data_IF_981441732455
#
_entry.id   IF_981441732455
#
_cell.length_a   1.000
_cell.length_b   1.000
_cell.length_c   1.000
_cell.angle_alpha   90.00
_cell.angle_beta   90.00
_cell.angle_gamma   90.00
#
_symmetry.space_group_name_H-M   'P 1'
#
loop_
_entity.id
_entity.type
_entity.pdbx_description
1 polymer ?
#
# COMPACT_ATOMS: atom_id res chain seq x y z
N UNK A 1 24.51 -84.08 29.57
CA UNK A 1 24.04 -84.68 27.98
C UNK A 1 23.72 -83.48 27.00
N UNK A 2 24.64 -82.88 26.04
CA UNK A 2 24.62 -83.89 24.50
C UNK A 2 23.16 -83.74 24.01
N UNK A 3 22.93 -82.78 23.12
CA UNK A 3 22.80 -83.31 21.76
C UNK A 3 22.56 -81.76 20.94
N UNK A 4 23.14 -82.11 20.09
CA UNK A 4 23.83 -81.75 18.54
C UNK A 4 22.51 -81.67 17.54
N UNK A 5 22.42 -80.65 17.08
CA UNK A 5 21.66 -80.91 15.53
C UNK A 5 21.81 -79.44 14.92
N UNK A 6 22.57 -79.60 13.59
CA UNK A 6 22.65 -79.58 12.44
C UNK A 6 21.87 -79.16 11.54
N UNK A 7 22.00 -78.06 10.93
CA UNK A 7 22.39 -77.72 9.17
C UNK A 7 20.55 -77.00 8.82
N UNK A 8 20.66 -76.29 7.97
CA UNK A 8 20.42 -76.11 6.84
C UNK A 8 20.85 -74.15 6.57
N UNK A 9 22.04 -74.25 5.33
CA UNK A 9 21.93 -72.73 4.70
C UNK A 9 20.67 -73.05 3.80
N UNK A 10 20.02 -72.09 3.59
CA UNK A 10 19.32 -71.34 2.26
C UNK A 10 20.13 -70.27 1.77
N UNK A 11 20.66 -70.32 0.78
CA UNK A 11 21.01 -69.01 -0.18
C UNK A 11 19.81 -68.56 -1.00
N UNK A 12 19.28 -67.04 -0.84
CA UNK A 12 18.55 -66.38 -1.84
C UNK A 12 18.48 -65.11 -1.35
N UNK A 13 19.12 -64.28 -2.46
CA UNK A 13 18.90 -63.63 -3.43
C UNK A 13 17.69 -61.99 -2.62
N UNK A 14 18.99 -60.55 -3.12
CA UNK A 14 18.23 -59.78 -3.77
C UNK A 14 16.89 -58.88 -2.72
N UNK A 15 17.33 -57.74 -2.23
CA UNK A 15 16.93 -56.77 -2.88
C UNK A 15 17.61 -55.08 -2.33
N UNK A 16 18.43 -54.64 -2.92
CA UNK A 16 18.91 -53.58 -2.82
C UNK A 16 17.57 -52.55 -3.59
N UNK A 17 17.12 -51.77 -3.03
CA UNK A 17 15.74 -50.80 -3.35
C UNK A 17 15.14 -50.01 -2.54
N UNK A 18 16.15 -49.21 -1.19
CA UNK A 18 15.03 -47.98 -1.13
C UNK A 18 15.82 -46.97 -0.07
N UNK A 19 16.63 -46.15 -0.97
CA UNK A 19 16.59 -44.62 -0.22
C UNK A 19 16.54 -43.71 -1.66
N UNK A 20 15.25 -43.80 -2.20
CA UNK A 20 14.64 -42.49 -2.80
C UNK A 20 13.56 -41.44 -2.78
N UNK A 21 12.79 -42.00 -1.00
CA UNK A 21 11.73 -41.59 -0.79
C UNK A 21 11.76 -40.08 0.21
N UNK A 22 12.99 -39.27 0.59
CA UNK A 22 13.01 -38.50 1.23
C UNK A 22 13.64 -37.43 0.64
N UNK A 23 13.97 -37.32 -0.34
CA UNK A 23 14.56 -36.24 -1.50
C UNK A 23 13.46 -35.76 -2.61
N UNK A 24 12.25 -36.07 -2.52
CA UNK A 24 10.78 -35.24 -3.09
C UNK A 24 9.90 -34.15 -2.45
N UNK A 25 10.32 -34.19 -0.89
CA UNK A 25 9.30 -33.20 -0.37
C UNK A 25 9.63 -32.09 -0.16
N UNK A 26 10.54 -31.47 -0.24
CA UNK A 26 11.16 -29.82 -0.16
C UNK A 26 11.52 -29.18 -1.13
N UNK A 27 10.96 -29.29 -2.41
CA UNK A 27 11.10 -28.34 -3.37
C UNK A 27 9.80 -27.90 -4.12
N UNK A 28 9.00 -27.44 -2.70
CA UNK A 28 7.44 -26.42 -3.04
C UNK A 28 7.84 -25.62 -1.91
N UNK A 29 8.73 -24.87 -1.69
CA UNK A 29 8.77 -23.08 -0.67
C UNK A 29 8.23 -22.68 -1.91
N UNK A 30 6.96 -22.12 -2.37
CA UNK A 30 5.90 -21.57 -3.37
C UNK A 30 6.86 -19.90 -2.85
N UNK A 31 7.17 -19.61 -4.02
CA UNK A 31 7.23 -17.96 -4.54
C UNK A 31 6.34 -18.02 -4.00
N UNK A 32 6.19 -16.94 -3.00
CA UNK A 32 5.23 -15.68 -2.22
C UNK A 32 5.30 -14.97 -3.00
N UNK A 33 5.04 -14.84 -4.49
CA UNK A 33 4.42 -13.66 -5.17
C UNK A 33 3.62 -12.40 -4.04
N UNK A 34 4.02 -11.83 -3.93
CA UNK A 34 3.91 -10.15 -3.27
C UNK A 34 2.27 -9.69 -4.24
N UNK A 35 1.51 -10.41 -4.19
CA UNK A 35 0.52 -10.33 -4.51
C UNK A 35 -0.15 -9.21 -4.67
N UNK A 36 -0.13 -8.02 -5.68
CA UNK A 36 -0.54 -6.77 -6.02
C UNK A 36 -2.11 -6.99 -6.73
N UNK A 37 -3.32 -6.05 -6.01
CA UNK A 37 -4.33 -6.00 -6.91
C UNK A 37 -4.34 -5.60 -8.32
N UNK A 38 -5.63 -6.03 -9.11
CA UNK A 38 -5.09 -4.94 -10.03
C UNK A 38 -5.42 -3.06 -10.00
N UNK A 39 -5.15 -2.79 -11.12
CA UNK A 39 -5.85 -1.08 -10.43
C UNK A 39 -7.01 -0.92 -10.57
N UNK A 40 -7.26 0.17 -9.81
CA UNK A 40 -8.79 0.22 -10.12
C UNK A 40 -9.43 0.67 -10.87
N UNK A 41 -11.13 0.47 -10.94
CA UNK A 41 -11.45 1.18 -11.78
C UNK A 41 -12.47 2.43 -11.48
N UNK A 42 -11.29 3.59 -11.57
CA UNK A 42 -11.29 4.78 -11.34
C UNK A 42 -12.03 5.72 -11.49
N UNK A 43 -13.71 5.94 -10.49
CA UNK A 43 -14.64 7.00 -11.53
C UNK A 43 -14.50 8.16 -10.78
N UNK A 44 -13.93 8.72 -10.00
CA UNK A 44 -13.57 9.99 -9.58
C UNK A 44 -13.37 11.04 -10.35
N UNK A 45 -14.27 11.98 -11.03
CA UNK A 45 -13.54 13.07 -11.21
C UNK A 45 -12.60 13.69 -11.46
N UNK A 46 -11.74 14.59 -12.34
CA UNK A 46 -10.12 14.55 -11.99
C UNK A 46 -10.70 16.24 -11.59
N UNK A 47 -9.82 16.99 -11.06
CA UNK A 47 -8.19 16.07 -10.39
C UNK A 47 -8.67 15.31 -9.43
N UNK A 48 -7.31 13.97 -9.40
CA UNK A 48 -7.70 13.01 -8.30
C UNK A 48 -6.45 12.55 -7.85
N UNK A 49 -5.42 12.75 -6.31
CA UNK A 49 -4.64 11.47 -6.39
C UNK A 49 -5.34 9.84 -5.64
N UNK A 50 -4.82 9.00 -6.14
CA UNK A 50 -5.52 7.88 -5.61
C UNK A 50 -4.09 6.81 -6.20
N UNK A 51 -4.11 5.65 -4.93
CA UNK A 51 -2.81 4.64 -5.05
C UNK A 51 -3.49 3.82 -6.50
N UNK A 52 -2.07 3.33 -6.76
CA UNK A 52 -1.88 2.29 -8.13
C UNK A 52 -2.34 1.39 -8.06
N UNK A 53 -2.55 0.93 -6.74
CA UNK A 53 -3.08 -0.36 -6.12
C UNK A 53 -4.75 -0.53 -6.04
N UNK A 54 -5.31 -1.62 -6.38
CA UNK A 54 -6.71 -1.37 -5.34
C UNK A 54 -6.91 -1.90 -4.34
N UNK A 55 -5.98 -2.52 -3.76
CA UNK A 55 -5.72 -3.59 -2.52
C UNK A 55 -6.82 -4.10 -2.41
N UNK A 56 -7.91 -3.84 -1.35
CA UNK A 56 -8.92 -4.51 -0.80
C UNK A 56 -10.25 -3.92 -1.01
N UNK A 57 -9.93 -2.71 -1.70
CA UNK A 57 -11.52 -1.91 -1.95
C UNK A 57 -12.44 -2.75 -2.60
N UNK A 58 -13.44 -2.97 -1.99
CA UNK A 58 -14.41 -3.97 -2.42
C UNK A 58 -15.06 -3.70 -3.32
N UNK A 59 -15.54 -2.88 -4.14
CA UNK A 59 -16.08 -1.73 -5.07
C UNK A 59 -15.51 -1.77 -6.07
N UNK A 60 -14.03 -1.77 -6.56
CA UNK A 60 -12.96 -1.43 -7.24
C UNK A 60 -12.59 -0.09 -7.47
N UNK A 61 -13.27 0.89 -6.42
CA UNK A 61 -13.26 2.30 -6.97
C UNK A 61 -11.79 3.15 -7.10
N UNK A 62 -10.98 2.04 -5.65
CA UNK A 62 -9.39 2.49 -5.55
C UNK A 62 -9.41 3.49 -4.22
N UNK A 63 -8.35 3.89 -3.65
CA UNK A 63 -7.64 4.73 -2.55
C UNK A 63 -7.32 5.84 -2.85
N UNK A 64 -8.28 6.73 -2.09
CA UNK A 64 -7.94 8.50 -2.29
C UNK A 64 -7.57 9.43 -0.77
N UNK A 65 -7.13 10.22 -1.57
CA UNK A 65 -6.61 11.23 -0.16
C UNK A 65 -7.82 11.61 -0.04
N UNK A 66 -8.34 11.70 1.63
CA UNK A 66 -10.21 12.39 1.62
C UNK A 66 -9.85 12.72 3.30
N UNK A 67 -11.02 14.09 3.42
CA UNK A 67 -11.09 14.52 4.76
C UNK A 67 -11.90 13.60 5.37
N UNK A 68 -11.86 13.57 6.14
CA UNK A 68 -12.20 12.20 7.42
C UNK A 68 -13.76 12.83 8.02
N UNK A 69 -14.81 12.71 7.46
CA UNK A 69 -15.93 13.01 7.94
C UNK A 69 -16.89 13.21 6.60
N UNK A 70 -18.14 14.18 6.64
CA UNK A 70 -18.55 14.62 5.58
C UNK A 70 -18.43 15.82 5.67
N UNK A 71 -17.77 15.56 4.12
CA UNK A 71 -16.79 17.21 3.54
C UNK A 71 -16.33 17.54 4.43
N UNK A 72 -15.41 19.06 4.58
CA UNK A 72 -14.55 19.35 4.95
C UNK A 72 -14.35 18.72 6.26
N UNK A 73 -12.97 18.34 6.69
CA UNK A 73 -12.68 17.85 7.95
C UNK A 73 -10.79 18.53 8.24
N UNK A 74 -10.42 18.75 8.93
CA UNK A 74 -8.66 19.01 9.46
C UNK A 74 -8.02 17.84 9.26
N UNK A 75 -8.61 16.85 9.50
CA UNK A 75 -7.87 14.83 9.28
C UNK A 75 -8.41 14.65 7.86
N UNK A 76 -7.52 14.64 7.72
CA UNK A 76 -7.07 13.37 6.17
C UNK A 76 -6.76 12.15 6.57
N UNK A 77 -7.62 11.12 5.92
CA UNK A 77 -7.11 9.52 5.54
C UNK A 77 -7.02 9.36 4.20
N UNK A 78 -7.09 7.94 3.87
CA UNK A 78 -7.01 6.96 3.10
C UNK A 78 -8.34 7.06 2.87
N UNK A 79 -9.39 6.79 1.74
CA UNK A 79 -10.54 6.36 1.44
C UNK A 79 -10.67 6.18 0.03
N UNK A 80 -11.97 5.48 0.24
CA UNK A 80 -12.55 4.61 -1.14
C UNK A 80 -12.51 6.19 -2.08
N UNK A 81 -12.09 6.24 -3.04
CA UNK A 81 -12.70 7.20 -4.40
C UNK A 81 -13.72 6.96 -4.12
N UNK A 82 -14.74 8.04 -4.88
CA UNK A 82 -15.79 8.38 -4.91
C UNK A 82 -16.12 8.91 -6.19
N UNK A 83 -16.87 8.21 -6.90
CA UNK A 83 -17.89 8.57 -8.26
C UNK A 83 -18.53 9.81 -8.72
N UNK A 84 -18.42 10.83 -7.86
CA UNK A 84 -19.13 11.83 -7.58
C UNK A 84 -18.34 13.08 -7.25
N UNK A 85 -16.75 12.53 -6.87
CA UNK A 85 -16.15 13.59 -6.61
C UNK A 85 -16.35 14.21 -5.02
N UNK A 86 -15.75 15.32 -5.07
CA UNK A 86 -16.07 15.67 -3.48
C UNK A 86 -14.59 16.03 -2.81
N UNK A 87 -14.57 16.07 -1.54
CA UNK A 87 -13.68 15.71 -0.42
C UNK A 87 -12.67 14.68 -0.89
N UNK A 88 -12.83 13.89 -1.32
CA UNK A 88 -11.51 13.19 -2.36
C UNK A 88 -10.71 13.55 -3.70
N UNK A 89 -11.09 14.79 -3.77
CA UNK A 89 -10.49 15.39 -5.27
C UNK A 89 -9.32 16.38 -3.96
N UNK A 90 -7.94 15.68 -4.76
CA UNK A 90 -7.23 16.65 -4.40
C UNK A 90 -6.19 16.77 -5.71
N UNK A 91 -4.97 18.11 -5.93
CA UNK A 91 -4.33 17.78 -7.07
C UNK A 91 -3.24 18.05 -6.38
N UNK A 92 -2.01 17.84 -7.18
CA UNK A 92 -0.69 18.67 -7.01
C UNK A 92 0.10 19.46 -7.67
N UNK A 93 0.16 20.20 -6.84
CA UNK A 93 0.88 21.32 -7.53
C UNK A 93 2.48 21.57 -6.87
N UNK A 94 3.37 21.44 -8.55
CA UNK A 94 4.72 20.98 -9.09
C UNK A 94 5.31 22.16 -8.84
N UNK A 95 4.40 23.00 -8.67
CA UNK A 95 5.39 24.95 -8.97
C UNK A 95 5.17 24.85 -7.50
N UNK A 96 4.80 24.55 -6.21
CA UNK A 96 4.03 25.07 -5.50
C UNK A 96 4.88 23.53 -4.36
N UNK A 97 5.05 22.15 -4.63
CA UNK A 97 5.41 21.29 -4.21
C UNK A 97 4.19 20.89 -2.95
N UNK A 98 3.07 21.21 -3.38
CA UNK A 98 2.11 20.72 -2.44
C UNK A 98 0.78 19.89 -2.85
N UNK A 99 0.27 18.92 -2.06
CA UNK A 99 -0.97 18.25 -2.26
C UNK A 99 -2.14 19.59 -2.07
N UNK A 100 -2.91 19.70 -2.72
CA UNK A 100 -4.24 21.12 -2.65
C UNK A 100 -4.93 20.45 -2.94
N UNK A 101 -6.10 20.48 -1.59
CA UNK A 101 -7.84 20.16 -2.08
C UNK A 101 -8.09 20.78 -3.49
N UNK A 102 -8.59 20.46 -4.24
CA UNK A 102 -9.71 21.09 -5.19
C UNK A 102 -11.03 21.40 -4.99
N UNK A 103 -11.74 20.59 -3.55
CA UNK A 103 -12.71 21.22 -3.30
C UNK A 103 -12.75 22.25 -2.06
N UNK A 104 -11.79 22.35 -1.65
CA UNK A 104 -11.72 23.49 -0.41
C UNK A 104 -10.47 23.89 -0.92
N UNK A 105 -11.46 25.31 -1.47
CA UNK A 105 -9.79 26.32 -1.85
C UNK A 105 -8.95 26.80 -1.07
N UNK A 106 -7.83 26.92 -0.97
CA UNK A 106 -6.84 27.84 -0.59
C UNK A 106 -6.26 26.46 0.54
N UNK A 107 -7.18 24.97 0.57
CA UNK A 107 -6.76 24.43 1.62
C UNK A 107 -5.84 23.49 1.12
N UNK A 108 -4.42 23.13 1.65
CA UNK A 108 -3.64 21.95 1.55
C UNK A 108 -2.97 21.21 2.92
N UNK A 109 -2.78 19.95 2.64
CA UNK A 109 -2.20 18.50 2.79
C UNK A 109 -1.06 19.44 3.97
N UNK A 110 -0.99 18.97 4.96
CA UNK A 110 0.26 19.35 5.95
C UNK A 110 0.54 18.04 6.63
N UNK A 111 1.85 17.90 6.86
CA UNK A 111 2.07 17.17 8.40
C UNK A 111 1.65 17.84 9.52
N UNK A 112 0.57 16.92 10.36
CA UNK A 112 0.31 17.16 11.55
C UNK A 112 1.68 17.50 12.79
N UNK A 113 2.34 16.89 12.64
CA UNK A 113 4.09 16.71 13.50
C UNK A 113 5.48 16.57 12.79
N UNK A 114 6.47 17.32 13.10
CA UNK A 114 7.69 16.81 12.03
C UNK A 114 7.44 15.77 11.75
N UNK A 115 8.28 15.42 9.99
CA UNK A 115 8.18 14.39 9.66
C UNK A 115 9.13 13.49 10.39
N UNK A 116 7.96 12.10 10.59
CA UNK A 116 8.54 10.75 11.19
C UNK A 116 7.97 9.82 10.79
N UNK A 117 8.00 8.10 10.90
CA UNK A 117 7.07 7.16 10.71
C UNK A 117 5.85 7.40 11.49
N UNK A 118 4.65 6.76 11.37
CA UNK A 118 3.27 6.99 11.47
C UNK A 118 2.73 8.55 11.60
N UNK A 119 3.66 9.77 11.26
CA UNK A 119 3.00 10.78 11.03
C UNK A 119 1.75 11.04 10.39
N UNK A 120 0.28 11.81 10.74
CA UNK A 120 -0.55 11.79 9.85
C UNK A 120 -0.90 13.01 9.36
N UNK A 121 -1.83 13.23 8.35
CA UNK A 121 -1.80 14.92 7.73
C UNK A 121 -3.12 15.24 7.90
N UNK A 122 -3.30 16.67 7.83
CA UNK A 122 -4.61 17.63 8.04
C UNK A 122 -4.78 17.62 6.77
N UNK A 123 -5.68 18.99 6.64
CA UNK A 123 -6.47 19.81 5.96
C UNK A 123 -6.46 21.09 6.31
N UNK A 124 -5.39 22.24 5.92
CA UNK A 124 -4.76 23.25 6.73
C UNK A 124 -4.78 24.59 5.36
N UNK A 125 -4.56 25.93 5.89
CA UNK A 125 -4.75 27.07 5.12
C UNK A 125 -3.30 26.39 4.00
N UNK A 126 -3.28 26.85 2.72
CA UNK A 126 -2.12 26.64 1.92
C UNK A 126 -0.97 27.91 2.54
N UNK A 127 0.26 27.35 2.79
CA UNK A 127 0.86 28.44 3.19
C UNK A 127 2.18 29.00 2.29
N UNK A 128 2.94 29.46 2.10
CA UNK A 128 3.86 29.47 1.50
C UNK A 128 5.20 29.29 1.70
N UNK A 129 5.43 29.38 3.18
CA UNK A 129 6.83 28.62 3.90
C UNK A 129 6.34 27.98 4.68
N UNK A 130 5.11 26.91 4.66
CA UNK A 130 5.05 25.45 5.52
C UNK A 130 6.35 24.58 5.34
N UNK A 131 7.11 23.91 5.68
CA UNK A 131 7.86 22.71 5.93
C UNK A 131 6.69 21.33 5.98
N UNK A 132 5.93 21.30 6.90
CA UNK A 132 5.21 20.75 6.85
C UNK A 132 3.97 20.56 5.52
N UNK A 133 3.75 21.23 4.93
CA UNK A 133 3.01 21.19 3.38
C UNK A 133 4.03 21.02 2.14
N UNK A 134 5.00 20.40 2.34
CA UNK A 134 5.99 20.49 1.21
C UNK A 134 5.75 18.82 0.86
N UNK A 135 5.87 18.27 -0.10
CA UNK A 135 5.58 16.74 -0.55
C UNK A 135 6.23 16.96 -2.29
N UNK A 136 7.33 16.06 -2.41
CA UNK A 136 8.17 16.14 -3.56
C UNK A 136 7.33 14.36 -3.90
N UNK A 137 7.07 14.52 -5.56
CA UNK A 137 6.55 13.63 -5.93
C UNK A 137 7.75 12.99 -6.69
N UNK A 138 8.06 11.62 -6.83
CA UNK A 138 8.89 11.48 -7.70
C UNK A 138 8.14 10.34 -8.45
N UNK A 139 7.78 10.85 -9.98
CA UNK A 139 7.36 10.55 -11.12
C UNK A 139 7.78 8.97 -11.21
N UNK A 140 9.21 8.77 -11.06
CA UNK A 140 9.44 7.38 -11.96
C UNK A 140 8.57 6.07 -10.48
N UNK A 141 8.92 6.84 -9.64
CA UNK A 141 8.56 5.77 -8.34
C UNK A 141 7.17 5.66 -7.83
N UNK A 142 6.49 6.84 -8.32
CA UNK A 142 4.99 7.25 -8.29
C UNK A 142 4.76 7.39 -6.65
N UNK A 143 5.89 8.15 -5.86
CA UNK A 143 6.02 8.17 -4.26
C UNK A 143 5.87 9.92 -4.07
N UNK A 144 4.98 9.92 -2.90
CA UNK A 144 5.48 10.93 -2.30
C UNK A 144 6.34 11.34 -1.02
N UNK A 145 7.17 12.17 -0.89
CA UNK A 145 8.16 12.56 0.32
C UNK A 145 7.71 13.90 0.29
N UNK A 146 7.73 13.82 2.28
CA UNK A 146 8.04 15.30 2.66
C UNK A 146 9.19 15.82 1.99
N UNK A 147 9.36 17.42 1.90
CA UNK A 147 10.26 18.19 1.68
C UNK A 147 11.71 18.10 2.48
N UNK A 148 11.54 17.73 3.57
CA UNK A 148 12.78 17.99 4.77
C UNK A 148 12.81 16.15 4.24
N UNK A 149 12.57 15.08 4.26
CA UNK A 149 13.33 14.01 4.26
C UNK A 149 12.99 12.80 2.98
N UNK A 150 13.83 12.20 2.26
CA UNK A 150 13.49 11.48 1.28
C UNK A 150 13.20 9.83 1.89
N UNK A 151 13.89 9.49 3.16
CA UNK A 151 13.70 8.18 3.27
C UNK A 151 12.52 7.92 3.97
N UNK A 152 10.98 8.92 3.96
CA UNK A 152 10.01 8.61 4.23
C UNK A 152 9.25 8.96 2.93
N UNK A 153 8.07 8.07 3.08
CA UNK A 153 6.80 8.30 1.91
C UNK A 153 5.94 8.10 2.06
N UNK A 154 4.54 8.89 1.72
CA UNK A 154 3.27 9.12 2.41
C UNK A 154 2.88 7.46 1.71
N UNK A 155 2.00 7.12 2.71
CA UNK A 155 1.45 5.90 2.08
C UNK A 155 0.21 5.50 2.67
N UNK A 156 -0.34 4.59 2.57
CA UNK A 156 -1.85 3.97 2.72
C UNK A 156 -1.65 2.93 4.24
N UNK A 157 -2.39 3.16 5.13
CA UNK A 157 -2.00 2.06 6.16
C UNK A 157 -2.72 0.67 6.17
N UNK A 158 -1.71 -0.24 6.96
CA UNK A 158 -2.29 -1.52 5.88
C UNK A 158 -3.74 -2.40 5.91
N UNK A 159 -4.50 -2.16 7.01
CA UNK A 159 -5.52 -2.06 7.87
C UNK A 159 -6.99 -1.34 6.69
N UNK A 160 -7.54 -2.11 6.01
CA UNK A 160 -9.31 -1.66 5.99
C UNK A 160 -10.21 -1.21 7.01
N UNK A 161 -11.09 -0.75 6.82
CA UNK A 161 -12.27 -0.45 7.99
C UNK A 161 -13.38 -0.25 7.19
N UNK A 162 -15.10 -0.50 7.31
CA UNK A 162 -15.99 0.01 7.08
C UNK A 162 -16.33 1.21 7.03
N UNK A 163 -16.85 1.90 6.01
CA UNK A 163 -16.54 3.83 6.40
C UNK A 163 -18.17 3.79 5.46
N UNK A 164 -19.57 3.30 6.31
CA UNK A 164 -20.87 3.78 5.14
C UNK A 164 -20.71 2.54 3.99
N UNK A 165 -21.29 3.70 2.89
CA UNK A 165 -20.68 2.10 1.84
C UNK A 165 -19.62 2.20 0.84
N UNK A 166 -18.38 3.06 1.49
CA UNK A 166 -17.15 2.81 1.17
C UNK A 166 -16.73 2.23 2.36
N UNK A 167 -15.21 2.28 2.51
CA UNK A 167 -14.22 1.98 3.03
C UNK A 167 -12.74 3.01 2.97
N UNK A 168 -12.14 2.91 4.39
CA UNK A 168 -11.34 3.59 4.95
C UNK A 168 -10.11 2.85 5.41
N UNK A 169 -8.72 3.58 5.42
CA UNK A 169 -7.79 3.55 5.86
C UNK A 169 -7.02 4.55 6.54
N UNK A 170 -5.98 4.10 7.13
CA UNK A 170 -4.69 5.43 7.96
C UNK A 170 -4.00 6.02 6.50
N UNK A 171 -4.11 6.77 6.73
CA UNK A 171 -3.01 7.74 5.92
C UNK A 171 -1.87 8.32 6.51
N UNK A 172 -0.73 8.13 6.06
CA UNK A 172 0.81 8.90 6.90
C UNK A 172 2.18 8.54 6.62
N UNK A 173 2.81 8.77 6.69
CA UNK A 173 4.01 8.30 6.46
C UNK A 173 5.03 7.27 7.27
N UNK A 174 5.66 6.22 6.28
CA UNK A 174 6.66 5.55 6.73
C UNK A 174 7.93 5.25 5.72
N UNK A 175 8.73 4.75 6.38
CA UNK A 175 10.03 4.22 5.52
C UNK A 175 9.87 3.96 4.18
N UNK A 176 10.20 4.51 3.03
CA UNK A 176 10.03 4.46 1.55
C UNK A 176 10.50 2.84 1.56
N UNK A 177 11.99 2.38 1.98
CA UNK A 177 12.45 1.22 1.65
C UNK A 177 11.79 0.01 2.12
N UNK A 178 11.31 0.02 3.60
CA UNK A 178 10.55 -1.75 3.98
C UNK A 178 8.95 -1.22 3.47
N UNK A 179 8.83 -0.31 3.02
CA UNK A 179 6.87 -0.06 2.55
C UNK A 179 6.66 -1.11 1.31
N UNK A 180 5.30 -1.56 1.44
CA UNK A 180 5.55 -1.94 0.21
C UNK A 180 4.93 -1.09 -1.11
N UNK A 181 5.79 -1.63 -2.09
CA UNK A 181 4.82 -0.37 -3.65
C UNK A 181 3.48 0.00 -3.46
N UNK A 182 2.36 -1.16 -3.18
CA UNK A 182 1.01 -1.35 -3.33
C UNK A 182 0.58 -0.57 -2.03
N UNK A 183 1.35 0.41 -1.05
CA UNK A 183 0.46 1.23 -0.46
C UNK A 183 1.14 2.61 -0.46
N UNK A 184 1.81 2.66 -0.94
CA UNK A 184 2.92 4.07 -1.45
C UNK A 184 3.40 4.62 -3.05
N UNK A 185 2.34 3.74 -3.72
CA UNK A 185 2.40 4.13 -5.00
C UNK A 185 1.09 5.25 -5.45
N UNK A 186 1.26 6.13 -6.02
CA UNK A 186 0.23 7.34 -5.46
C UNK A 186 0.54 7.46 -7.57
N UNK A 187 -1.00 7.58 -8.12
CA UNK A 187 -1.16 8.21 -9.36
C UNK A 187 -1.93 9.27 -9.10
N UNK A 188 -1.31 10.49 -10.22
CA UNK A 188 -2.14 11.83 -10.40
C UNK A 188 -2.70 11.86 -11.35
N UNK A 189 -3.88 12.30 -11.48
CA UNK A 189 -5.18 12.43 -12.39
C UNK A 189 -5.38 13.30 -12.81
N UNK A 190 -4.81 14.70 -13.64
CA UNK A 190 -5.33 16.03 -13.67
C UNK A 190 -6.49 16.10 -14.44
N UNK A 191 -6.71 17.56 -13.95
CA UNK A 191 -8.08 18.07 -14.80
C UNK A 191 -7.62 17.94 -16.21
N UNK A 192 -9.00 17.91 -16.96
CA UNK A 192 -8.36 18.26 -18.56
C UNK A 192 -8.33 20.30 -18.64
N UNK A 193 -7.45 20.42 -19.14
CA UNK A 193 -7.42 21.83 -19.30
C UNK A 193 -8.69 22.73 -19.95
#
# INVERSE_FOLDING_TARGET
>A
MKTTAAMRARLGAESVVMPLLYAAFFLLLGLTSAAYAAPPDLRTPAPVIYLADNLDEKDRLGWCIDTRGRGFSDRLHTHSCKPRGGDVQFRYDEAARRIASATFIGKCAALLAPAAAGVTLGLVDCAKDASGQVFDYDGAAMEFRPGGDKTLCLVAGAASRSAGPYMSRGLGLAPCASTEKKFKQWRIKKAKP
#
